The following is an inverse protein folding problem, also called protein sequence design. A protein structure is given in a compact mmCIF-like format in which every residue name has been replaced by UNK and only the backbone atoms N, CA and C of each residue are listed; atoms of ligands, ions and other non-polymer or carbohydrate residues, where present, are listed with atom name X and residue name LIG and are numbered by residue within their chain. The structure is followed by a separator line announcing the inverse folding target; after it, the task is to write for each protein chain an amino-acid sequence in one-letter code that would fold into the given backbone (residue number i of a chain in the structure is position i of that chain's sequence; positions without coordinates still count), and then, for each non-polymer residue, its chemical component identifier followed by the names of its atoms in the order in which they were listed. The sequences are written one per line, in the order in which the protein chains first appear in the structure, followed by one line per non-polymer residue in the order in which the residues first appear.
data_IF_407850066834
#
_entry.id   IF_407850066834
#
_cell.length_a   1.000
_cell.length_b   1.000
_cell.length_c   1.000
_cell.angle_alpha   90.00
_cell.angle_beta   90.00
_cell.angle_gamma   90.00
#
_symmetry.space_group_name_H-M   'P 1'
#
loop_
_entity.id
_entity.type
_entity.pdbx_description
1 polymer ?
#
# COMPACT_ATOMS: atom_id res chain seq x y z
N UNK A 1 12.86 8.61 5.39
CA UNK A 1 11.30 7.96 4.86
C UNK A 1 11.72 7.85 4.04
N UNK A 2 12.46 7.71 2.53
CA UNK A 2 12.36 7.19 1.27
C UNK A 2 13.01 5.34 1.91
N UNK A 3 13.65 5.07 2.84
CA UNK A 3 13.74 3.71 3.45
C UNK A 3 13.01 2.47 4.12
N UNK A 4 11.78 3.27 4.28
CA UNK A 4 11.28 2.57 5.08
C UNK A 4 9.96 2.20 3.67
N UNK A 5 9.72 2.83 2.78
CA UNK A 5 8.51 2.97 1.93
C UNK A 5 7.11 3.53 2.39
N UNK A 6 7.77 5.01 3.19
CA UNK A 6 5.94 5.10 3.41
C UNK A 6 5.92 6.32 3.01
N UNK A 7 4.37 6.86 2.39
CA UNK A 7 4.05 7.32 1.29
C UNK A 7 2.90 8.21 2.42
N UNK A 8 3.25 9.66 2.10
CA UNK A 8 2.11 10.71 2.78
C UNK A 8 1.62 11.44 1.89
N UNK A 9 0.51 11.35 2.19
CA UNK A 9 -0.95 12.19 1.50
C UNK A 9 -1.18 13.46 2.59
N UNK A 10 -1.70 14.40 2.35
CA UNK A 10 -1.67 15.80 2.84
C UNK A 10 -2.93 16.31 2.68
N UNK A 11 -3.76 17.00 3.52
CA UNK A 11 -5.06 17.77 2.88
C UNK A 11 -4.43 19.02 3.36
N UNK A 12 -5.55 20.05 3.33
CA UNK A 12 -5.72 21.04 3.84
C UNK A 12 -5.26 21.72 5.37
N UNK A 13 -5.58 21.02 6.56
CA UNK A 13 -5.86 20.81 7.82
C UNK A 13 -4.59 19.84 8.30
N UNK A 14 -3.91 19.21 7.85
CA UNK A 14 -3.74 18.00 8.27
C UNK A 14 -2.30 16.84 7.28
N UNK A 15 -2.23 15.75 7.80
CA UNK A 15 -1.47 14.80 6.53
C UNK A 15 -1.95 13.65 7.64
N UNK A 16 -1.47 12.34 6.67
CA UNK A 16 -1.35 10.51 7.31
C UNK A 16 0.08 10.03 6.65
N UNK A 17 0.62 9.32 7.32
CA UNK A 17 1.91 8.84 7.03
C UNK A 17 1.26 7.28 6.80
N UNK A 18 1.61 6.90 5.81
CA UNK A 18 0.90 5.10 5.48
C UNK A 18 2.26 4.53 5.18
N UNK A 19 2.30 3.01 5.37
CA UNK A 19 3.26 2.08 5.46
C UNK A 19 1.99 0.64 5.43
N UNK A 20 2.49 -0.13 4.12
CA UNK A 20 2.29 -1.27 4.54
C UNK A 20 3.45 -2.56 4.14
N UNK A 21 2.91 -3.74 5.06
CA UNK A 21 4.01 -4.83 5.35
C UNK A 21 4.09 -5.15 3.69
N UNK A 22 4.89 -6.32 3.50
CA UNK A 22 4.94 -7.73 2.54
C UNK A 22 3.92 -8.17 3.03
N UNK A 23 3.35 -9.26 2.00
CA UNK A 23 2.46 -10.24 2.53
C UNK A 23 3.53 -10.93 3.26
N UNK A 24 2.67 -11.55 4.23
CA UNK A 24 2.83 -12.24 5.45
C UNK A 24 2.92 -13.85 5.43
N UNK A 25 2.13 -14.37 4.37
CA UNK A 25 2.24 -16.12 3.95
C UNK A 25 2.77 -16.22 2.30
N UNK A 26 3.29 -17.22 2.10
CA UNK A 26 3.68 -17.47 0.49
C UNK A 26 2.77 -17.23 -0.07
N UNK A 27 1.05 -17.65 0.27
CA UNK A 27 0.13 -17.01 -0.80
C UNK A 27 -0.34 -15.92 -0.72
N UNK A 28 -0.75 -14.63 -1.28
CA UNK A 28 -0.14 -13.09 -0.75
C UNK A 28 -1.53 -12.32 -0.46
N UNK A 29 -2.54 -13.05 0.48
CA UNK A 29 -3.72 -13.10 0.74
C UNK A 29 -3.59 -11.99 1.68
N UNK A 30 -2.86 -12.25 2.81
CA UNK A 30 -2.76 -11.29 4.27
C UNK A 30 -1.49 -10.44 4.08
N UNK A 31 -2.06 -9.11 4.35
CA UNK A 31 -0.78 -7.69 4.92
C UNK A 31 -1.57 -7.14 5.89
N UNK A 32 -0.50 -6.35 6.32
CA UNK A 32 -1.00 -4.90 7.20
C UNK A 32 -0.58 -3.27 6.63
N UNK A 33 -1.34 -3.13 7.17
CA UNK A 33 -1.08 -1.46 6.96
C UNK A 33 -1.19 -0.71 8.35
N UNK A 34 -0.04 0.25 8.53
CA UNK A 34 0.33 1.05 9.67
C UNK A 34 -0.02 2.48 9.21
N UNK A 35 -0.92 3.35 10.05
CA UNK A 35 -0.99 5.00 9.08
C UNK A 35 -1.20 4.90 10.37
N UNK A 36 -0.55 6.76 10.41
CA UNK A 36 0.01 7.59 11.09
C UNK A 36 -1.13 8.69 10.69
N UNK A 37 -2.11 9.31 11.77
CA UNK A 37 -3.17 10.84 11.06
C UNK A 37 -2.68 12.14 12.22
N UNK A 38 -2.05 13.07 11.43
CA UNK A 38 -2.39 14.48 11.85
C UNK A 38 -3.47 15.21 11.50
N UNK A 39 -4.85 15.58 11.98
CA UNK A 39 -5.96 16.39 11.95
C UNK A 39 -6.45 16.10 10.31
N UNK A 40 -6.31 14.30 9.89
CA UNK A 40 -6.54 13.90 8.80
C UNK A 40 -7.82 13.03 8.75
N UNK A 41 -8.98 13.19 8.39
CA UNK A 41 -9.96 12.04 8.94
C UNK A 41 -10.37 11.50 7.34
N UNK A 42 -9.56 11.80 6.38
CA UNK A 42 -10.14 10.98 4.79
C UNK A 42 -9.01 10.06 4.59
N UNK A 43 -9.16 9.00 3.45
CA UNK A 43 -8.17 8.49 3.16
C UNK A 43 -7.28 8.17 2.29
N UNK A 44 -5.61 8.47 2.39
CA UNK A 44 -4.45 8.42 1.59
C UNK A 44 -4.93 7.25 0.24
N UNK A 45 -4.27 8.19 -0.60
CA UNK A 45 -4.76 7.53 -2.37
C UNK A 45 -3.24 6.89 -3.13
N UNK A 46 -2.09 6.60 -2.10
CA UNK A 46 -0.78 6.67 -2.58
C UNK A 46 -0.80 5.07 -2.35
N UNK A 47 -0.91 4.66 -1.49
CA UNK A 47 -0.66 3.22 -0.76
C UNK A 47 -1.24 2.11 -1.26
N UNK A 48 -2.12 2.36 -1.92
CA UNK A 48 -3.24 1.42 -3.40
C UNK A 48 -2.03 1.09 -4.34
N UNK A 49 -1.59 1.68 -5.03
CA UNK A 49 -0.75 1.26 -6.19
C UNK A 49 0.54 0.83 -5.75
N UNK A 50 1.06 1.01 -4.77
CA UNK A 50 2.18 0.11 -4.47
C UNK A 50 1.68 -1.73 -4.22
N UNK A 51 0.71 -1.90 -3.19
CA UNK A 51 -0.08 -2.93 -3.14
C UNK A 51 -0.11 -3.40 -4.34
N UNK A 52 -1.25 -3.06 -5.30
CA UNK A 52 -1.87 -3.50 -6.89
C UNK A 52 -0.13 -4.19 -7.45
N UNK A 53 0.58 -3.63 -7.48
CA UNK A 53 1.87 -3.38 -8.13
C UNK A 53 2.71 -5.01 -7.68
N UNK A 54 2.79 -4.97 -6.24
CA UNK A 54 3.05 -6.26 -5.82
C UNK A 54 2.07 -7.19 -5.26
N UNK A 55 0.87 -7.35 -5.60
CA UNK A 55 -0.09 -8.21 -5.88
C UNK A 55 -0.16 -8.64 -7.93
N UNK A 56 -0.16 -7.89 -8.69
CA UNK A 56 0.34 -8.52 -9.99
C UNK A 56 1.59 -8.85 -10.45
N UNK A 57 2.89 -8.16 -9.66
CA UNK A 57 4.33 -9.28 -9.85
C UNK A 57 3.88 -10.69 -9.82
N UNK A 58 3.17 -11.00 -8.53
CA UNK A 58 3.18 -12.67 -7.98
C UNK A 58 2.21 -12.81 -8.91
N UNK A 59 0.96 -12.12 -9.16
CA UNK A 59 0.06 -13.28 -10.24
C UNK A 59 0.95 -13.29 -11.58
N UNK A 60 1.97 -12.53 -12.16
CA UNK A 60 2.30 -12.62 -12.89
C UNK A 60 3.54 -13.65 -13.20
N UNK A 61 4.13 -14.06 -12.12
CA UNK A 61 4.82 -14.88 -11.75
C UNK A 61 4.41 -16.67 -11.91
N UNK A 62 2.86 -15.89 -11.69
CA UNK A 62 2.18 -17.29 -10.95
C UNK A 62 1.29 -17.94 -12.60
N UNK A 63 1.48 -17.40 -13.54
CA UNK A 63 0.34 -17.14 -14.81
C UNK A 63 -1.07 -16.61 -14.73
N UNK A 64 -1.18 -16.34 -13.48
CA UNK A 64 -3.07 -15.77 -13.24
C UNK A 64 -3.04 -14.52 -13.43
N UNK A 65 -2.25 -13.95 -14.23
CA UNK A 65 -3.01 -12.56 -14.89
C UNK A 65 -3.82 -12.45 -15.89
N UNK A 66 -4.52 -12.20 -15.93
CA UNK A 66 -5.76 -11.94 -16.97
C UNK A 66 -5.58 -10.19 -17.35
N UNK A 67 -5.26 -9.97 -18.65
CA UNK A 67 -5.46 -8.89 -18.85
C UNK A 67 -6.59 -8.34 -19.61
N UNK A 68 -7.50 -7.30 -18.48
CA UNK A 68 -8.31 -6.97 -19.03
C UNK A 68 -8.43 -5.62 -19.86
#
# INVERSE_FOLDING_TARGET
MQELDIVIDFDEKGYILQISTRPLQARPTLFFEFMQRNNYNGFGAGNFKSLFGAIEAQHKLRGTLFMI
#
